data_IF_881526609688
#
_entry.id   IF_881526609688
#
_cell.length_a   1.000
_cell.length_b   1.000
_cell.length_c   1.000
_cell.angle_alpha   90.00
_cell.angle_beta   90.00
_cell.angle_gamma   90.00
#
_symmetry.space_group_name_H-M   'P 1'
#
loop_
_entity.id
_entity.type
_entity.pdbx_description
1 polymer ?
#
# COMPACT_ATOMS: atom_id res chain seq x y z
N UNK A 1 22.87 -2.88 -18.94
CA UNK A 1 22.81 -2.97 -17.19
C UNK A 1 23.73 -3.65 -16.69
N UNK A 2 25.34 -3.91 -16.38
CA UNK A 2 26.53 -4.49 -15.53
C UNK A 2 26.09 -3.92 -14.84
N UNK A 3 25.36 -5.01 -13.44
CA UNK A 3 25.28 -5.14 -11.64
C UNK A 3 26.49 -5.60 -11.43
N UNK A 4 27.02 -5.40 -10.42
CA UNK A 4 28.69 -5.46 -10.13
C UNK A 4 27.86 -6.15 -8.48
N UNK A 5 27.45 -5.38 -8.01
CA UNK A 5 26.62 -5.48 -6.02
C UNK A 5 25.32 -5.80 -6.29
N UNK A 6 24.97 -6.98 -5.67
CA UNK A 6 23.48 -6.34 -4.99
C UNK A 6 23.51 -7.52 -3.17
N UNK A 7 22.75 -6.45 -2.47
CA UNK A 7 22.86 -6.49 -0.90
C UNK A 7 20.99 -6.54 -0.45
N UNK A 8 20.94 -7.34 0.37
CA UNK A 8 19.74 -7.14 1.24
C UNK A 8 20.19 -6.95 2.84
N UNK A 9 19.46 -5.82 3.24
CA UNK A 9 19.72 -5.93 4.84
C UNK A 9 18.61 -5.33 5.74
N UNK A 10 18.37 -6.06 6.56
CA UNK A 10 16.88 -5.52 7.48
C UNK A 10 17.04 -3.84 7.56
N UNK A 11 15.89 -3.53 7.84
CA UNK A 11 15.47 -2.09 7.78
C UNK A 11 14.57 -1.95 9.42
N UNK A 12 15.35 -1.40 10.46
CA UNK A 12 14.38 -1.07 11.58
C UNK A 12 14.48 0.41 12.25
N UNK A 13 13.45 1.27 11.50
CA UNK A 13 13.61 2.80 11.61
C UNK A 13 12.31 2.46 12.91
N UNK A 14 12.60 3.07 14.22
CA UNK A 14 11.71 3.12 15.10
C UNK A 14 10.65 3.82 14.83
N UNK A 15 9.31 3.82 15.19
CA UNK A 15 8.22 4.47 15.51
C UNK A 15 8.19 5.75 16.28
N UNK A 16 7.90 7.05 15.93
CA UNK A 16 7.54 7.89 17.12
C UNK A 16 6.17 7.49 18.45
N UNK A 17 5.58 6.55 17.65
CA UNK A 17 4.29 5.89 18.76
C UNK A 17 4.33 4.59 18.59
N UNK A 18 3.87 3.64 19.38
CA UNK A 18 4.18 2.35 19.20
C UNK A 18 2.45 2.06 18.37
N UNK A 19 2.55 1.15 17.05
CA UNK A 19 1.45 1.33 16.24
C UNK A 19 0.67 -0.16 17.02
N UNK A 20 -0.39 -0.16 17.04
CA UNK A 20 -1.06 -1.42 17.18
C UNK A 20 -2.54 -1.65 16.24
N UNK A 21 -2.56 -2.46 15.70
CA UNK A 21 -3.24 -2.96 14.88
C UNK A 21 -3.89 -4.30 15.33
N UNK A 22 -5.16 -5.02 15.30
CA UNK A 22 -5.82 -5.81 15.26
C UNK A 22 -5.01 -7.28 15.37
N UNK A 23 -4.22 -7.51 14.20
CA UNK A 23 -3.08 -8.97 14.22
C UNK A 23 -1.59 -8.52 14.85
N UNK A 24 -1.26 -7.51 14.75
CA UNK A 24 0.40 -7.02 15.27
C UNK A 24 0.35 -5.49 16.15
N UNK A 25 1.64 -5.93 17.10
CA UNK A 25 1.98 -4.57 17.33
C UNK A 25 3.50 -4.01 17.09
N UNK A 26 3.74 -2.89 16.38
CA UNK A 26 5.07 -2.55 16.08
C UNK A 26 5.49 -1.46 16.32
N UNK A 27 6.58 -1.40 17.12
CA UNK A 27 7.62 -0.44 17.51
C UNK A 27 8.43 -0.11 16.40
N UNK A 28 8.79 -0.55 15.22
CA UNK A 28 10.01 -0.77 14.33
C UNK A 28 8.90 -0.61 12.90
N UNK A 29 9.96 -0.62 11.29
CA UNK A 29 9.32 -0.83 9.97
C UNK A 29 9.27 -1.89 9.98
N UNK A 30 10.06 -2.65 10.42
CA UNK A 30 10.42 -4.67 10.43
C UNK A 30 10.04 -4.76 8.81
N UNK A 31 11.00 -4.22 7.82
CA UNK A 31 11.48 -4.23 6.41
C UNK A 31 13.26 -4.60 6.05
N UNK A 32 12.70 -5.02 5.03
CA UNK A 32 14.34 -5.32 4.16
C UNK A 32 14.12 -4.10 3.22
N UNK A 33 15.56 -3.92 3.13
CA UNK A 33 16.27 -2.60 1.88
C UNK A 33 17.45 -3.63 1.02
N UNK A 34 16.77 -3.36 -0.50
CA UNK A 34 17.77 -3.94 -1.26
C UNK A 34 18.82 -2.78 -1.57
N UNK A 35 19.55 -2.81 -2.31
CA UNK A 35 20.72 -2.06 -2.78
C UNK A 35 21.48 -2.71 -3.72
N UNK A 36 21.41 -2.03 -5.08
CA UNK A 36 21.56 -3.04 -6.35
C UNK A 36 23.01 -1.57 -6.66
N UNK A 37 23.97 -2.22 -7.43
CA UNK A 37 25.21 -1.42 -7.73
C UNK A 37 25.98 -1.66 -8.90
N UNK A 38 25.82 -0.91 -9.90
CA UNK A 38 26.70 -1.31 -11.65
C UNK A 38 27.89 -1.27 -11.27
N UNK A 39 28.33 -1.18 -12.45
CA UNK A 39 29.82 -1.20 -12.67
C UNK A 39 30.36 0.33 -12.91
N UNK A 40 28.91 1.15 -13.17
CA UNK A 40 29.72 2.46 -13.66
C UNK A 40 29.58 3.41 -12.09
N UNK A 41 29.12 2.82 -10.97
CA UNK A 41 29.13 2.95 -9.86
C UNK A 41 27.66 3.85 -9.40
N UNK A 42 26.77 3.43 -10.66
CA UNK A 42 25.14 4.01 -9.58
C UNK A 42 24.53 2.84 -8.90
N UNK A 43 23.74 3.15 -7.88
CA UNK A 43 23.02 2.70 -6.76
C UNK A 43 21.37 3.41 -7.25
N UNK A 44 20.97 1.88 -7.11
CA UNK A 44 19.57 1.57 -6.89
C UNK A 44 18.97 0.94 -5.75
N UNK A 45 18.07 1.66 -5.39
CA UNK A 45 17.72 1.70 -4.06
C UNK A 45 15.72 0.67 -4.06
N UNK A 46 15.93 -0.19 -3.12
CA UNK A 46 14.76 -0.83 -3.08
C UNK A 46 13.92 -1.30 -1.31
N UNK A 47 12.65 -1.32 -1.51
CA UNK A 47 12.38 -1.69 -0.34
C UNK A 47 11.49 -2.78 -0.25
N UNK A 48 11.19 -3.47 0.99
CA UNK A 48 10.16 -4.45 0.95
C UNK A 48 9.41 -4.80 2.29
N UNK A 49 8.36 -4.74 2.52
CA UNK A 49 7.65 -4.49 3.95
C UNK A 49 6.92 -6.57 4.38
N UNK A 50 7.63 -7.30 4.82
CA UNK A 50 7.43 -8.71 4.91
C UNK A 50 5.97 -8.53 5.75
N UNK A 51 5.24 -9.12 5.53
CA UNK A 51 3.72 -9.19 6.98
C UNK A 51 3.39 -10.77 7.20
N UNK A 52 4.28 -11.01 8.20
CA UNK A 52 3.30 -12.66 8.56
C UNK A 52 1.56 -12.64 8.08
N UNK A 53 1.11 -12.15 8.87
CA UNK A 53 -0.61 -11.81 8.75
C UNK A 53 -1.38 -11.85 7.50
N UNK A 54 0.05 -11.05 6.68
CA UNK A 54 -0.72 -11.04 5.11
C UNK A 54 -0.37 -11.70 4.13
N UNK A 55 0.60 -11.97 4.50
CA UNK A 55 1.81 -12.93 3.03
C UNK A 55 2.16 -13.99 3.78
N UNK A 56 2.39 -14.21 4.61
CA UNK A 56 3.20 -15.34 5.47
C UNK A 56 4.67 -15.12 5.74
N UNK A 57 4.86 -13.67 5.12
CA UNK A 57 6.65 -13.62 4.99
C UNK A 57 6.82 -12.67 6.32
N UNK A 58 8.25 -12.97 7.10
CA UNK A 58 8.85 -12.39 8.01
C UNK A 58 10.27 -11.56 7.39
N UNK A 59 11.11 -10.77 8.34
CA UNK A 59 11.97 -10.34 7.54
C UNK A 59 13.30 -11.43 6.98
N UNK A 60 13.31 -12.81 8.19
CA UNK A 60 14.35 -13.84 8.13
C UNK A 60 13.85 -14.24 6.76
N UNK A 61 12.51 -14.78 6.14
CA UNK A 61 12.40 -15.02 5.05
C UNK A 61 12.74 -14.89 4.21
N UNK A 62 12.18 -13.14 4.22
CA UNK A 62 12.81 -12.61 3.03
C UNK A 62 14.29 -12.37 2.89
N UNK A 63 15.10 -12.77 3.76
CA UNK A 63 16.73 -12.69 3.71
C UNK A 63 17.07 -14.07 2.86
N UNK A 64 16.09 -14.98 3.66
CA UNK A 64 16.80 -16.57 2.84
C UNK A 64 16.23 -16.76 1.30
N UNK A 65 15.17 -15.86 1.02
CA UNK A 65 14.66 -16.08 -0.43
C UNK A 65 15.63 -14.74 -1.19
N UNK A 66 15.66 -14.28 -0.66
CA UNK A 66 17.04 -13.38 -1.41
C UNK A 66 18.85 -14.17 -1.30
N UNK A 67 19.55 -14.90 -0.33
CA UNK A 67 20.29 -16.00 -0.47
C UNK A 67 19.86 -16.24 -1.36
N UNK A 68 18.87 -17.26 -1.79
CA UNK A 68 18.57 -18.21 -2.60
C UNK A 68 18.59 -17.98 -3.69
N UNK A 69 18.06 -16.87 -4.54
CA UNK A 69 18.36 -16.39 -5.81
C UNK A 69 19.09 -15.04 -5.87
N UNK A 70 19.79 -14.62 -5.44
CA UNK A 70 20.60 -13.55 -5.71
C UNK A 70 21.30 -13.63 -6.92
N UNK A 71 22.39 -14.86 -7.18
CA UNK A 71 23.13 -15.63 -8.27
C UNK A 71 22.17 -15.08 -9.44
N UNK A 72 21.19 -15.25 -9.23
CA UNK A 72 19.77 -15.52 -10.17
C UNK A 72 19.84 -13.90 -11.16
N UNK A 73 19.38 -13.02 -9.84
CA UNK A 73 19.23 -11.53 -10.22
C UNK A 73 20.40 -10.66 -10.29
N UNK A 74 21.25 -11.32 -10.36
CA UNK A 74 22.51 -10.61 -10.36
C UNK A 74 22.77 -10.40 -11.63
N UNK A 75 22.14 -11.71 -13.04
CA UNK A 75 22.50 -11.79 -14.01
C UNK A 75 21.28 -11.14 -15.09
N UNK A 76 20.07 -10.51 -14.25
CA UNK A 76 19.29 -9.60 -14.51
C UNK A 76 20.08 -8.24 -15.22
N UNK A 77 19.86 -7.57 -16.54
CA UNK A 77 20.53 -6.37 -17.36
C UNK A 77 19.69 -5.76 -17.98
N UNK A 78 18.32 -6.18 -18.31
CA UNK A 78 17.57 -5.48 -18.34
C UNK A 78 15.87 -5.51 -18.07
N UNK A 79 14.86 -4.69 -18.81
CA UNK A 79 13.55 -4.87 -18.22
C UNK A 79 12.91 -6.24 -18.02
N UNK A 80 12.99 -6.67 -19.37
CA UNK A 80 13.10 -7.93 -19.95
C UNK A 80 13.37 -8.65 -19.18
N UNK A 81 14.72 -8.78 -18.92
CA UNK A 81 15.12 -9.73 -17.67
C UNK A 81 14.38 -9.76 -16.44
N UNK A 82 13.81 -9.19 -15.98
CA UNK A 82 13.21 -8.34 -14.64
C UNK A 82 11.67 -9.16 -14.90
N UNK A 83 11.14 -9.28 -15.73
CA UNK A 83 9.55 -9.57 -16.18
C UNK A 83 9.51 -10.90 -16.62
N UNK A 84 10.79 -11.30 -17.35
CA UNK A 84 11.14 -13.47 -17.41
C UNK A 84 11.64 -14.02 -16.19
N UNK A 85 11.94 -13.09 -15.37
CA UNK A 85 12.48 -14.01 -13.95
C UNK A 85 10.74 -14.03 -13.38
N UNK A 86 10.41 -12.82 -13.24
CA UNK A 86 9.33 -12.57 -12.04
C UNK A 86 8.01 -13.47 -13.07
N UNK A 87 7.69 -14.11 -14.22
CA UNK A 87 6.60 -14.24 -14.93
C UNK A 87 7.20 -15.35 -14.35
N UNK A 88 8.76 -16.32 -14.89
CA UNK A 88 8.85 -17.80 -13.99
C UNK A 88 8.64 -18.42 -13.04
N UNK A 89 8.60 -17.06 -12.35
CA UNK A 89 8.35 -17.74 -10.90
C UNK A 89 7.20 -17.29 -9.70
N UNK A 90 6.50 -17.11 -10.36
CA UNK A 90 5.43 -16.11 -10.06
C UNK A 90 5.11 -16.89 -8.52
N UNK A 91 4.81 -18.11 -8.61
CA UNK A 91 4.58 -19.20 -7.61
C UNK A 91 5.47 -18.67 -6.42
N UNK A 92 6.88 -18.77 -6.71
CA UNK A 92 7.84 -18.36 -5.49
C UNK A 92 7.70 -16.75 -5.11
N UNK A 93 7.27 -15.96 -6.08
CA UNK A 93 6.75 -14.01 -5.52
C UNK A 93 5.84 -14.79 -4.99
N UNK A 94 4.68 -15.41 -5.27
CA UNK A 94 3.20 -15.12 -4.24
C UNK A 94 3.88 -15.65 -2.63
N UNK A 95 4.66 -16.16 -2.33
CA UNK A 95 5.02 -16.72 -1.36
C UNK A 95 6.34 -15.57 -0.73
N UNK A 96 6.53 -15.07 -1.39
CA UNK A 96 7.76 -13.85 -0.77
C UNK A 96 7.56 -12.44 -1.84
N UNK A 97 6.56 -11.88 -1.85
CA UNK A 97 6.45 -10.70 -2.20
C UNK A 97 6.76 -9.65 -1.75
N UNK A 98 7.20 -9.56 -1.08
CA UNK A 98 8.19 -8.43 -0.17
C UNK A 98 9.84 -8.24 -0.19
N UNK A 99 10.42 -9.48 -0.16
CA UNK A 99 11.47 -9.49 -0.67
C UNK A 99 11.98 -9.59 -2.42
N UNK A 100 10.94 -10.18 -3.36
CA UNK A 100 10.83 -9.76 -4.48
C UNK A 100 10.86 -7.92 -4.67
N UNK A 101 9.57 -7.61 -4.32
CA UNK A 101 9.58 -6.03 -4.07
C UNK A 101 10.70 -5.13 -4.01
N UNK A 102 11.51 -5.60 -3.17
CA UNK A 102 12.86 -4.74 -2.72
C UNK A 102 13.80 -5.46 -4.15
N UNK A 103 14.03 -6.26 -4.20
CA UNK A 103 14.63 -6.64 -5.57
C UNK A 103 14.68 -6.15 -6.50
N UNK A 104 12.98 -6.31 -7.11
CA UNK A 104 12.83 -5.76 -8.30
C UNK A 104 12.70 -3.89 -8.46
N UNK A 105 12.48 -3.23 -7.38
CA UNK A 105 12.44 -1.99 -7.36
C UNK A 105 13.62 -1.52 -7.32
N UNK A 106 15.13 -2.12 -6.28
CA UNK A 106 15.99 -1.58 -6.53
C UNK A 106 16.95 -2.01 -8.11
N UNK A 107 16.05 -2.87 -8.65
CA UNK A 107 16.68 -3.03 -10.30
C UNK A 107 16.08 -1.76 -11.03
N UNK A 108 14.96 -1.73 -10.74
CA UNK A 108 14.01 -0.37 -11.85
C UNK A 108 14.80 0.89 -11.20
N UNK A 109 15.40 1.04 -10.64
CA UNK A 109 15.78 2.35 -9.62
C UNK A 109 16.97 2.62 -10.65
N UNK A 110 17.92 1.41 -10.41
CA UNK A 110 19.01 1.53 -11.27
C UNK A 110 19.01 1.49 -12.92
N UNK A 111 18.20 0.85 -13.01
CA UNK A 111 18.00 0.53 -14.78
C UNK A 111 17.78 2.25 -15.09
N UNK A 112 16.70 2.91 -14.31
CA UNK A 112 16.38 4.24 -14.53
C UNK A 112 16.98 5.15 -14.70
N UNK A 113 18.41 5.01 -13.75
CA UNK A 113 19.67 5.53 -13.14
C UNK A 113 20.76 5.47 -14.65
N UNK A 114 21.06 4.18 -15.25
CA UNK A 114 21.82 4.01 -16.05
C UNK A 114 20.91 4.56 -17.77
N UNK A 115 19.71 4.48 -17.67
CA UNK A 115 19.24 5.19 -19.01
C UNK A 115 18.37 6.77 -18.99
N UNK A 116 19.25 6.97 -17.46
CA UNK A 116 18.76 8.25 -17.51
C UNK A 116 17.47 8.99 -17.48
N UNK A 117 16.22 8.47 -17.22
CA UNK A 117 15.08 8.07 -17.34
C UNK A 117 14.59 8.32 -15.86
N UNK A 118 13.19 8.52 -15.50
CA UNK A 118 12.12 8.08 -14.37
C UNK A 118 12.01 6.79 -14.63
N UNK A 119 11.44 5.95 -13.34
CA UNK A 119 11.01 4.71 -13.40
C UNK A 119 9.69 4.54 -14.73
N UNK A 120 8.92 5.17 -14.17
CA UNK A 120 7.63 5.14 -14.77
C UNK A 120 7.58 5.20 -16.31
N UNK A 121 8.80 6.28 -16.82
CA UNK A 121 8.93 6.42 -18.00
C UNK A 121 10.36 5.00 -18.65
N UNK A 122 10.58 4.85 -18.02
CA UNK A 122 11.42 3.11 -18.27
C UNK A 122 10.24 2.08 -18.48
N UNK A 123 8.75 2.09 -17.67
CA UNK A 123 7.74 1.21 -17.85
C UNK A 123 6.91 1.44 -18.90
N UNK A 124 7.05 2.03 -19.71
CA UNK A 124 6.59 3.14 -21.33
C UNK A 124 5.55 3.76 -20.74
N UNK A 125 5.58 4.20 -19.40
CA UNK A 125 4.46 5.71 -19.07
C UNK A 125 5.02 7.09 -19.41
N UNK A 126 3.98 7.80 -19.19
CA UNK A 126 4.89 9.20 -19.20
C UNK A 126 5.17 9.41 -17.79
N UNK A 127 5.64 11.00 -17.41
CA UNK A 127 6.30 11.16 -16.44
C UNK A 127 5.19 11.70 -15.39
N UNK A 128 5.23 11.36 -14.36
CA UNK A 128 4.17 11.80 -13.17
C UNK A 128 3.82 12.93 -13.17
N UNK A 129 2.41 13.41 -13.33
CA UNK A 129 1.94 14.78 -13.25
C UNK A 129 0.82 15.11 -11.59
N UNK A 130 0.77 13.93 -10.70
CA UNK A 130 0.38 14.49 -9.50
C UNK A 130 -1.09 15.75 -9.74
N UNK A 131 -1.98 16.11 -9.16
CA UNK A 131 -1.56 15.86 -7.55
C UNK A 131 -1.88 14.35 -7.08
N UNK A 132 -1.19 14.10 -6.01
CA UNK A 132 -1.33 13.08 -5.56
C UNK A 132 -1.76 13.00 -4.11
N UNK A 133 -3.08 12.84 -3.62
CA UNK A 133 -4.08 13.01 -2.51
C UNK A 133 -3.97 11.54 -1.69
N UNK A 134 -3.76 11.73 -0.09
CA UNK A 134 -3.82 10.54 0.64
C UNK A 134 -5.16 10.77 1.51
N UNK A 135 -5.59 10.12 1.45
CA UNK A 135 -6.88 9.57 2.77
C UNK A 135 -6.24 9.64 4.46
N UNK A 136 -6.77 10.37 5.55
CA UNK A 136 -6.54 10.22 6.83
C UNK A 136 -7.15 8.74 7.18
N UNK A 137 -6.30 7.98 7.96
CA UNK A 137 -6.79 7.21 8.87
C UNK A 137 -6.72 7.79 10.09
N UNK A 138 -8.02 7.06 10.62
CA UNK A 138 -8.55 7.16 11.94
C UNK A 138 -8.62 5.62 12.60
N UNK A 139 -8.10 5.97 13.65
CA UNK A 139 -8.36 4.57 14.98
C UNK A 139 -7.80 4.98 16.36
N UNK A 140 -7.80 4.16 17.32
CA UNK A 140 -7.58 4.39 18.46
C UNK A 140 -7.93 3.67 19.86
N UNK A 141 -7.63 2.99 20.60
CA UNK A 141 -8.58 3.00 21.67
C UNK A 141 -9.45 4.16 22.84
N UNK A 142 -8.36 5.18 22.57
CA UNK A 142 -9.18 6.31 23.31
C UNK A 142 -9.77 7.46 22.59
N UNK A 143 -11.05 7.57 22.81
CA UNK A 143 -12.22 8.89 22.09
C UNK A 143 -11.39 9.90 22.26
N UNK A 144 -10.81 10.39 23.04
CA UNK A 144 -9.90 11.63 23.14
C UNK A 144 -8.72 11.92 22.27
N UNK A 145 -7.78 10.85 22.26
CA UNK A 145 -7.16 10.94 21.06
C UNK A 145 -7.17 10.81 19.41
N UNK A 146 -8.57 9.78 19.42
CA UNK A 146 -9.51 9.73 18.18
C UNK A 146 -9.86 11.37 17.40
N UNK A 147 -10.45 12.13 18.97
CA UNK A 147 -11.20 13.28 18.46
C UNK A 147 -9.99 14.60 18.35
N UNK A 148 -8.89 14.56 19.35
CA UNK A 148 -7.76 14.83 18.69
C UNK A 148 -7.44 15.38 17.18
N UNK A 149 -7.42 13.55 16.85
CA UNK A 149 -6.32 13.46 15.52
C UNK A 149 -7.56 13.58 14.17
N UNK A 150 -8.88 13.63 14.69
CA UNK A 150 -9.85 13.97 13.98
C UNK A 150 -9.67 15.59 14.01
N UNK A 151 -9.86 16.08 14.67
CA UNK A 151 -9.93 17.79 14.82
C UNK A 151 -8.23 18.09 13.51
N UNK A 152 -7.71 17.56 13.80
CA UNK A 152 -5.98 18.24 13.04
C UNK A 152 -6.13 17.44 11.95
N UNK A 153 -7.01 16.53 11.30
CA UNK A 153 -6.85 16.46 9.89
C UNK A 153 -8.30 16.80 9.33
N UNK A 154 -9.15 17.49 10.35
CA UNK A 154 -10.16 18.30 9.46
C UNK A 154 -9.62 20.03 9.47
N UNK A 155 -8.72 20.22 10.01
CA UNK A 155 -8.04 21.50 10.50
C UNK A 155 -6.89 21.83 8.90
N UNK A 156 -6.29 20.36 9.00
CA UNK A 156 -5.73 20.47 7.95
C UNK A 156 -6.13 20.27 6.14
N UNK A 157 -7.51 20.23 6.32
CA UNK A 157 -8.52 20.21 4.82
C UNK A 157 -8.44 18.49 4.29
N UNK A 158 -8.52 17.48 4.99
CA UNK A 158 -8.34 16.05 4.91
C UNK A 158 -10.34 15.92 4.26
N UNK A 159 -10.54 15.53 3.40
CA UNK A 159 -12.04 15.18 3.11
C UNK A 159 -12.58 13.22 2.62
N UNK A 160 -11.08 12.37 3.08
CA UNK A 160 -10.98 11.47 2.44
C UNK A 160 -10.77 10.58 3.82
N UNK A 161 -11.69 9.81 4.55
CA UNK A 161 -11.05 8.74 5.50
C UNK A 161 -11.27 7.46 5.56
N UNK A 162 -10.39 6.98 6.61
CA UNK A 162 -10.87 5.83 6.98
C UNK A 162 -11.02 5.39 8.24
N UNK A 163 -11.79 5.10 8.50
CA UNK A 163 -12.32 4.69 9.96
C UNK A 163 -12.03 3.38 10.61
N UNK A 164 -11.08 2.83 11.51
CA UNK A 164 -11.18 1.50 11.75
C UNK A 164 -12.51 1.41 12.60
N UNK A 165 -12.74 0.15 12.75
CA UNK A 165 -13.91 -0.63 13.53
C UNK A 165 -13.26 -0.66 15.00
N UNK A 166 -13.53 -0.24 15.70
CA UNK A 166 -12.76 -1.29 17.23
C UNK A 166 -13.19 -2.32 17.90
N UNK A 167 -14.59 -2.48 17.57
CA UNK A 167 -15.41 -3.37 17.96
C UNK A 167 -16.19 -3.35 19.64
N UNK A 168 -16.14 -1.87 20.17
CA UNK A 168 -17.14 -1.82 20.76
C UNK A 168 -18.17 -0.70 19.78
N UNK A 169 -19.31 -1.45 19.59
CA UNK A 169 -20.44 -0.50 18.77
C UNK A 169 -20.95 0.31 19.79
N UNK A 170 -21.01 1.22 21.30
CA UNK A 170 -21.33 2.49 21.15
C UNK A 170 -19.99 3.45 21.04
N UNK A 171 -19.09 2.92 21.56
CA UNK A 171 -17.68 3.61 20.65
C UNK A 171 -17.73 3.86 19.47
N UNK A 172 -17.83 3.11 18.63
CA UNK A 172 -17.46 3.15 17.04
C UNK A 172 -18.65 4.47 16.90
N UNK A 173 -19.78 4.08 17.15
CA UNK A 173 -20.64 5.13 16.84
C UNK A 173 -20.68 6.66 17.20
N UNK A 174 -20.04 6.42 18.44
CA UNK A 174 -19.37 8.28 18.54
C UNK A 174 -18.80 8.63 18.25
N UNK A 175 -17.61 7.72 17.34
CA UNK A 175 -16.80 8.13 16.30
C UNK A 175 -17.42 8.25 15.17
N UNK A 176 -18.28 8.04 14.70
CA UNK A 176 -18.90 7.95 13.55
C UNK A 176 -19.85 9.19 13.48
N UNK A 177 -20.47 9.15 14.64
CA UNK A 177 -20.91 10.51 15.13
C UNK A 177 -20.15 11.96 15.10
N UNK A 178 -19.19 12.32 15.55
CA UNK A 178 -18.10 12.74 15.34
C UNK A 178 -17.70 13.06 14.15
N UNK A 179 -17.69 12.43 13.09
CA UNK A 179 -17.19 12.48 11.87
C UNK A 179 -18.32 13.14 11.21
N UNK A 180 -19.73 12.91 11.02
CA UNK A 180 -21.03 13.11 10.53
C UNK A 180 -21.14 14.65 10.96
N UNK A 181 -20.95 14.73 12.52
CA UNK A 181 -21.01 16.00 12.13
C UNK A 181 -20.20 17.16 12.46
N UNK A 182 -18.94 17.19 11.85
CA UNK A 182 -18.16 18.04 11.63
C UNK A 182 -18.68 18.68 10.17
N UNK A 183 -19.70 18.36 9.30
CA UNK A 183 -19.84 18.53 8.24
C UNK A 183 -19.13 19.15 7.16
N UNK A 184 -18.29 18.43 7.05
CA UNK A 184 -17.47 18.66 5.96
C UNK A 184 -17.63 18.53 4.44
N UNK A 185 -18.15 19.28 3.81
CA UNK A 185 -18.50 19.35 2.15
C UNK A 185 -17.82 18.41 1.77
N UNK A 186 -18.21 16.68 1.06
CA UNK A 186 -17.62 16.00 0.13
C UNK A 186 -16.82 15.25 1.33
N UNK A 187 -17.16 15.00 2.47
CA UNK A 187 -16.58 14.10 3.17
C UNK A 187 -16.90 12.43 2.41
N UNK A 188 -16.00 11.79 2.75
CA UNK A 188 -16.18 10.14 2.17
C UNK A 188 -15.28 9.20 3.22
N UNK A 189 -16.33 8.59 4.09
CA UNK A 189 -15.69 7.95 4.64
C UNK A 189 -15.84 6.19 4.41
N UNK A 190 -14.85 5.48 4.51
CA UNK A 190 -14.50 3.82 4.22
C UNK A 190 -14.95 3.15 5.84
N UNK A 191 -15.26 2.50 5.56
CA UNK A 191 -14.57 1.73 7.09
C UNK A 191 -13.90 0.59 6.83
N UNK A 192 -12.85 0.50 7.74
CA UNK A 192 -12.13 -0.83 7.85
C UNK A 192 -12.05 -1.96 9.38
N UNK A 193 -12.61 -2.68 8.77
CA UNK A 193 -12.88 -3.69 10.21
C UNK A 193 -11.99 -4.62 10.25
N UNK A 194 -10.60 -5.05 9.71
CA UNK A 194 -9.35 -5.88 9.88
C UNK A 194 -10.15 -7.52 10.04
N UNK A 195 -11.21 -7.71 9.30
CA UNK A 195 -11.41 -9.73 9.33
C UNK A 195 -12.54 -9.58 10.57
N UNK A 196 -13.13 -8.47 11.50
CA UNK A 196 -13.69 -8.62 12.73
C UNK A 196 -14.71 -9.55 12.55
N UNK A 197 -15.27 -9.77 11.66
CA UNK A 197 -16.81 -10.63 11.76
C UNK A 197 -16.75 -12.11 11.32
N UNK A 198 -17.44 -12.82 11.87
CA UNK A 198 -17.58 -14.24 11.44
C UNK A 198 -18.72 -14.50 10.72
N UNK A 199 -20.00 -13.96 10.70
CA UNK A 199 -21.41 -13.69 10.47
C UNK A 199 -21.85 -12.55 9.66
N UNK A 200 -22.32 -12.57 8.52
CA UNK A 200 -22.76 -11.52 7.41
C UNK A 200 -23.99 -11.11 8.50
N UNK A 201 -25.09 -11.86 9.31
CA UNK A 201 -26.16 -11.71 9.87
C UNK A 201 -25.33 -9.97 11.08
N UNK A 202 -24.27 -11.06 11.75
CA UNK A 202 -23.76 -10.14 12.72
C UNK A 202 -23.09 -8.67 12.66
N UNK A 203 -22.31 -9.31 11.17
CA UNK A 203 -21.78 -7.30 10.18
C UNK A 203 -22.71 -6.72 9.65
N UNK A 204 -23.83 -6.64 9.03
CA UNK A 204 -24.97 -5.93 9.08
C UNK A 204 -25.73 -5.58 9.85
N UNK A 205 -26.01 -6.36 11.34
CA UNK A 205 -26.43 -5.62 12.50
C UNK A 205 -25.53 -4.67 12.56
N UNK A 206 -24.26 -4.87 13.09
CA UNK A 206 -23.33 -3.80 13.04
C UNK A 206 -23.31 -2.76 12.23
N UNK A 207 -23.22 -3.04 11.60
CA UNK A 207 -22.60 -1.52 10.38
C UNK A 207 -23.97 -1.02 10.22
N UNK A 208 -25.59 -1.23 10.50
CA UNK A 208 -26.25 -0.28 10.01
C UNK A 208 -26.13 0.26 11.41
N UNK A 209 -26.11 -0.62 12.60
CA UNK A 209 -26.52 0.31 14.18
C UNK A 209 -24.83 1.43 14.48
N UNK A 210 -24.18 1.92 13.80
CA UNK A 210 -23.44 2.49 13.66
C UNK A 210 -23.73 4.01 12.88
N UNK A 211 -25.72 3.81 12.14
CA UNK A 211 -25.79 4.99 11.78
C UNK A 211 -24.92 5.87 10.89
N UNK A 212 -24.40 5.79 9.88
CA UNK A 212 -23.19 6.28 9.16
C UNK A 212 -23.77 5.95 7.78
N UNK A 213 -22.78 7.03 6.92
CA UNK A 213 -23.00 6.66 5.73
C UNK A 213 -21.64 6.47 5.13
N UNK A 214 -21.57 5.13 4.27
CA UNK A 214 -19.67 4.62 4.27
C UNK A 214 -19.91 4.69 2.44
N UNK A 215 -18.72 4.59 2.04
CA UNK A 215 -18.85 4.72 0.74
C UNK A 215 -18.04 3.30 0.35
N UNK A 216 -17.43 2.58 1.28
CA UNK A 216 -17.08 1.30 0.88
C UNK A 216 -16.67 0.32 2.58
N UNK A 217 -16.53 -1.04 2.42
CA UNK A 217 -16.41 -1.61 3.41
C UNK A 217 -15.05 -2.18 3.54
N UNK A 218 -13.96 -2.48 4.30
CA UNK A 218 -13.01 -2.78 4.11
C UNK A 218 -12.78 -4.18 5.09
N UNK A 219 -12.39 -5.53 3.92
CA UNK A 219 -12.46 -6.59 4.75
C UNK A 219 -13.01 -6.95 6.41
N UNK A 220 -14.34 -6.60 5.96
CA UNK A 220 -15.45 -6.96 7.10
C UNK A 220 -15.43 -8.38 7.50
N UNK A 221 -15.19 -9.36 6.78
CA UNK A 221 -15.23 -10.98 7.21
C UNK A 221 -14.05 -11.71 7.12
N UNK A 222 -14.10 -12.98 7.36
CA UNK A 222 -12.45 -14.16 7.22
C UNK A 222 -11.78 -13.42 6.09
N UNK A 223 -10.71 -13.93 6.41
CA UNK A 223 -9.82 -13.41 5.11
C UNK A 223 -10.51 -14.44 4.18
N UNK A 224 -10.95 -14.03 2.89
CA UNK A 224 -11.01 -15.55 1.94
C UNK A 224 -12.65 -15.72 1.90
N UNK A 225 -14.11 -15.00 2.04
CA UNK A 225 -15.11 -15.51 2.81
C UNK A 225 -15.46 -14.04 1.36
N UNK A 226 -15.28 -14.95 0.11
CA UNK A 226 -15.82 -13.87 -0.65
C UNK A 226 -17.26 -13.94 -1.13
N UNK A 227 -17.89 -14.89 -0.85
CA UNK A 227 -19.32 -15.26 -0.70
C UNK A 227 -20.16 -14.82 0.87
N UNK A 228 -19.78 -14.34 1.62
CA UNK A 228 -19.97 -13.60 2.98
C UNK A 228 -19.89 -12.03 2.38
N UNK A 229 -18.61 -12.08 1.76
CA UNK A 229 -18.65 -10.59 1.63
C UNK A 229 -19.48 -10.40 0.43
N UNK A 230 -20.11 -10.79 -0.53
CA UNK A 230 -20.71 -10.85 -1.78
C UNK A 230 -22.19 -10.28 -0.87
N UNK A 231 -22.83 -11.19 -0.32
CA UNK A 231 -23.98 -11.69 0.60
C UNK A 231 -24.24 -9.98 1.26
N UNK A 232 -22.82 -9.51 1.79
CA UNK A 232 -22.79 -8.34 2.69
C UNK A 232 -22.84 -6.61 1.87
N UNK A 233 -21.86 -7.03 0.85
CA UNK A 233 -22.43 -5.92 -0.28
C UNK A 233 -23.49 -5.60 -0.96
N UNK A 234 -24.25 -6.65 -1.19
CA UNK A 234 -25.64 -6.68 -1.52
C UNK A 234 -26.77 -6.47 -0.34
N UNK A 235 -26.42 -6.69 0.75
CA UNK A 235 -27.41 -6.21 2.06
C UNK A 235 -27.15 -4.52 2.01
N UNK A 236 -25.47 -4.28 3.05
CA UNK A 236 -25.25 -2.76 2.68
C UNK A 236 -25.62 -1.99 1.92
N UNK A 237 -25.03 -2.45 0.28
CA UNK A 237 -25.61 -1.66 -0.80
C UNK A 237 -24.23 -0.62 -1.23
N UNK A 238 -22.82 -1.24 -0.67
CA UNK A 238 -21.72 -0.69 -0.45
C UNK A 238 -20.57 -1.70 -1.02
N UNK A 239 -19.38 -1.36 -1.81
CA UNK A 239 -18.63 -2.38 -2.40
C UNK A 239 -17.70 -2.69 -1.01
N UNK A 240 -16.73 -3.71 -1.26
CA UNK A 240 -16.09 -4.44 -0.84
C UNK A 240 -14.74 -4.47 -1.15
N UNK A 241 -13.97 -3.55 -0.07
CA UNK A 241 -12.11 -3.38 -0.44
C UNK A 241 -11.82 -4.48 -0.12
N UNK A 242 -10.80 -5.65 -0.89
CA UNK A 242 -10.01 -6.67 -0.38
C UNK A 242 -9.06 -6.18 -0.45
N UNK A 243 -8.20 -6.41 0.57
CA UNK A 243 -7.32 -6.65 1.10
C UNK A 243 -6.12 -7.48 1.68
N UNK A 244 -6.35 -8.47 2.61
CA UNK A 244 -5.39 -9.52 3.09
C UNK A 244 -6.15 -10.52 2.52
N UNK A 245 -7.65 -10.38 1.94
CA UNK A 245 -8.27 -11.07 1.15
C UNK A 245 -7.86 -11.37 -0.31
N UNK A 246 -6.96 -10.45 -0.79
CA UNK A 246 -6.40 -10.73 -2.17
C UNK A 246 -5.09 -10.21 -2.10
N UNK A 247 -4.05 -11.18 -2.58
CA UNK A 247 -2.81 -10.97 -2.25
C UNK A 247 -2.10 -11.42 -3.45
N UNK A 248 -2.70 -12.18 -4.51
CA UNK A 248 -2.01 -12.42 -6.29
C UNK A 248 -2.80 -12.64 -7.01
N UNK A 249 -2.86 -12.59 -8.28
CA UNK A 249 -2.94 -12.49 -9.36
C UNK A 249 -4.19 -13.08 -9.53
N UNK A 250 -3.88 -15.09 -9.45
CA UNK A 250 -4.79 -15.89 -9.94
C UNK A 250 -5.91 -15.77 -9.35
N UNK A 251 -6.39 -14.55 -8.07
CA UNK A 251 -7.52 -14.83 -7.20
C UNK A 251 -8.53 -14.00 -8.07
N UNK A 252 -8.19 -13.33 -9.29
CA UNK A 252 -9.43 -12.69 -10.16
C UNK A 252 -10.35 -13.45 -10.66
N UNK A 253 -10.78 -14.83 -11.07
CA UNK A 253 -11.92 -15.43 -11.06
C UNK A 253 -12.85 -15.32 -10.18
N UNK A 254 -12.50 -14.96 -8.84
CA UNK A 254 -13.40 -15.17 -7.76
C UNK A 254 -14.11 -14.07 -7.64
N UNK A 255 -13.77 -12.81 -8.28
CA UNK A 255 -13.63 -11.41 -7.91
C UNK A 255 -14.68 -10.43 -9.10
N UNK A 256 -13.97 -11.20 -10.77
CA UNK A 256 -14.77 -10.36 -12.13
C UNK A 256 -15.94 -10.66 -12.78
N UNK A 257 -16.78 -11.50 -12.11
CA UNK A 257 -18.28 -11.93 -12.29
C UNK A 257 -18.75 -10.68 -12.16
N UNK A 258 -18.08 -10.10 -11.23
CA UNK A 258 -19.31 -9.13 -10.61
C UNK A 258 -18.76 -7.61 -9.72
N UNK A 259 -17.73 -7.09 -10.90
CA UNK A 259 -17.09 -5.87 -10.27
C UNK A 259 -17.49 -5.13 -9.46
N UNK A 260 -18.42 -4.75 -9.34
CA UNK A 260 -19.72 -3.57 -9.08
C UNK A 260 -19.17 -4.08 -7.23
N UNK A 261 -19.21 -5.31 -6.57
CA UNK A 261 -18.84 -5.45 -5.59
C UNK A 261 -17.75 -5.18 -4.72
N UNK A 262 -16.50 -5.10 -6.10
CA UNK A 262 -15.19 -4.95 -4.78
C UNK A 262 -14.29 -3.74 -5.87
N UNK A 263 -13.58 -3.49 -4.51
CA UNK A 263 -12.27 -2.55 -4.60
C UNK A 263 -11.05 -3.44 -4.09
N UNK A 264 -10.19 -3.35 -4.92
CA UNK A 264 -8.95 -3.85 -4.85
C UNK A 264 -8.06 -2.84 -3.96
N UNK A 265 -7.41 -3.31 -2.73
CA UNK A 265 -6.33 -2.75 -2.14
C UNK A 265 -5.00 -3.25 -2.67
N UNK A 266 -4.20 -2.27 -3.51
CA UNK A 266 -3.14 -2.31 -4.27
C UNK A 266 -1.74 -1.70 -3.31
N UNK A 267 -1.61 -2.53 -2.54
CA UNK A 267 -0.06 -2.28 -1.67
C UNK A 267 0.86 -3.33 -2.44
N UNK A 268 1.98 -2.33 -2.81
CA UNK A 268 3.05 -2.34 -4.14
C UNK A 268 3.90 -3.74 -3.57
N UNK A 269 4.80 -3.78 -2.16
CA UNK A 269 4.81 -4.73 -1.39
C UNK A 269 4.63 -6.01 -1.26
N UNK A 270 3.01 -5.83 -1.26
CA UNK A 270 2.04 -7.31 -1.21
C UNK A 270 1.90 -7.84 -2.05
N UNK A 271 1.67 -7.05 -3.38
CA UNK A 271 1.70 -7.46 -4.56
C UNK A 271 2.96 -8.04 -5.24
N UNK A 272 4.13 -7.97 -4.34
CA UNK A 272 5.82 -8.24 -4.87
C UNK A 272 5.79 -7.77 -6.33
N UNK A 273 5.79 -6.55 -6.20
CA UNK A 273 6.69 -5.45 -6.89
C UNK A 273 5.98 -4.31 -7.62
N UNK A 274 6.50 -3.51 -8.42
CA UNK A 274 5.52 -2.75 -9.18
C UNK A 274 4.73 -3.13 -10.05
N UNK A 275 5.92 -4.26 -11.34
CA UNK A 275 5.22 -5.03 -12.03
C UNK A 275 3.87 -5.01 -11.96
N UNK A 276 3.86 -5.96 -10.68
CA UNK A 276 2.50 -7.28 -11.07
C UNK A 276 1.96 -5.93 -10.00
N UNK A 277 2.03 -4.89 -9.44
CA UNK A 277 1.03 -3.85 -8.90
C UNK A 277 0.52 -3.16 -10.08
N UNK A 278 1.12 -3.33 -11.26
CA UNK A 278 0.66 -2.53 -12.27
C UNK A 278 -0.04 -3.85 -12.81
N UNK A 279 0.31 -5.06 -13.17
CA UNK A 279 -0.15 -6.33 -13.72
C UNK A 279 -1.86 -6.06 -13.12
N UNK A 280 -2.18 -6.06 -11.92
CA UNK A 280 -3.20 -6.10 -11.23
C UNK A 280 -3.95 -5.17 -11.81
N UNK A 281 -3.51 -4.13 -10.91
CA UNK A 281 -4.23 -2.80 -11.69
C UNK A 281 -4.81 -2.59 -13.15
N UNK A 282 -4.25 -2.98 -14.20
CA UNK A 282 -4.56 -3.39 -15.45
C UNK A 282 -5.71 -3.90 -15.21
N UNK A 283 -5.53 -5.64 -15.06
CA UNK A 283 -6.29 -6.29 -15.06
C UNK A 283 -8.00 -5.67 -14.19
N UNK A 284 -7.91 -4.94 -12.94
CA UNK A 284 -9.17 -4.60 -12.36
C UNK A 284 -9.70 -3.91 -13.17
N UNK A 285 -8.46 -2.76 -13.98
CA UNK A 285 -9.29 -1.59 -14.99
C UNK A 285 -9.88 -2.33 -15.79
N UNK A 286 -9.40 -3.28 -16.55
CA UNK A 286 -10.34 -4.14 -17.91
C UNK A 286 -11.72 -4.97 -17.21
N UNK A 287 -11.55 -5.25 -15.66
CA UNK A 287 -12.62 -5.79 -15.31
C UNK A 287 -13.98 -4.89 -15.01
N UNK A 288 -13.38 -3.67 -14.65
CA UNK A 288 -14.35 -2.75 -14.01
C UNK A 288 -14.23 -2.69 -12.60
N UNK A 289 -13.46 -2.78 -11.95
CA UNK A 289 -12.44 -3.28 -10.70
C UNK A 289 -12.25 -1.67 -10.45
N UNK A 290 -12.86 -0.68 -9.71
CA UNK A 290 -11.65 0.24 -8.78
C UNK A 290 -10.78 -0.47 -8.04
N UNK A 291 -9.58 0.65 -7.59
CA UNK A 291 -8.68 0.30 -6.69
C UNK A 291 -8.19 1.36 -5.71
N UNK A 292 -8.02 0.82 -4.75
CA UNK A 292 -6.77 1.73 -3.56
C UNK A 292 -5.44 1.30 -3.60
N UNK A 293 -4.74 2.94 -3.63
CA UNK A 293 -3.20 2.40 -3.63
C UNK A 293 -2.83 2.76 -2.46
N UNK A 294 -2.87 1.26 -1.31
CA UNK A 294 -2.29 1.30 -0.11
C UNK A 294 -0.83 1.44 0.13
N UNK A 295 -0.63 0.94 1.52
CA UNK A 295 0.02 1.11 1.74
C UNK A 295 1.03 -0.06 3.21
N UNK A 296 1.89 -0.54 3.55
CA UNK A 296 2.18 -1.33 4.77
C UNK A 296 2.50 -0.41 5.85
N UNK A 297 1.77 -0.56 7.15
CA UNK A 297 2.45 0.59 7.90
C UNK A 297 4.24 0.19 8.24
N UNK A 298 4.50 1.46 8.16
CA UNK A 298 6.32 1.91 8.14
C UNK A 298 6.63 1.51 7.11
N UNK A 299 6.02 1.87 5.90
CA UNK A 299 6.86 2.13 4.61
C UNK A 299 7.53 3.53 4.52
N UNK A 300 8.60 3.43 3.59
CA UNK A 300 9.49 4.88 3.90
C UNK A 300 8.87 5.39 2.41
N UNK A 301 10.08 6.63 2.12
CA UNK A 301 9.56 7.15 0.61
C UNK A 301 9.96 6.47 -0.38
N UNK A 302 10.61 5.48 -0.01
CA UNK A 302 10.93 4.40 -1.83
C UNK A 302 9.71 3.59 -1.64
N UNK A 303 8.83 3.14 -1.07
CA UNK A 303 7.82 2.86 -1.46
C UNK A 303 6.45 3.29 -1.68
N UNK A 304 6.53 4.42 -0.85
CA UNK A 304 5.43 5.63 -0.97
C UNK A 304 5.77 6.39 -2.63
N UNK A 305 7.09 6.24 -3.05
CA UNK A 305 7.73 6.30 -4.43
C UNK A 305 7.21 5.55 -5.58
N UNK A 306 7.34 4.54 -5.57
CA UNK A 306 7.24 3.56 -6.59
C UNK A 306 5.20 3.14 -6.45
N UNK A 307 4.99 3.57 -5.62
CA UNK A 307 3.41 3.09 -5.61
C UNK A 307 2.85 4.48 -6.05
N UNK A 308 3.43 5.94 -6.51
CA UNK A 308 2.75 6.68 -7.22
C UNK A 308 2.86 6.23 -8.78
N UNK A 309 3.48 5.89 -8.86
CA UNK A 309 3.68 5.30 -10.49
C UNK A 309 1.64 4.08 -10.50
N UNK A 310 2.00 3.46 -9.95
CA UNK A 310 0.08 2.61 -9.88
C UNK A 310 -0.62 3.61 -9.91
N UNK A 311 -0.53 4.55 -8.73
CA UNK A 311 -1.53 5.26 -8.35
C UNK A 311 -2.04 6.81 -9.82
N UNK A 312 -1.01 7.00 -10.40
CA UNK A 312 -0.74 7.77 -11.77
C UNK A 312 -1.25 7.42 -13.00
N UNK A 313 -0.71 6.10 -13.54
CA UNK A 313 -0.65 5.22 -14.26
C UNK A 313 -2.61 4.65 -14.23
N UNK A 314 -2.95 4.45 -13.22
CA UNK A 314 -4.98 4.06 -12.97
C UNK A 314 -5.47 5.13 -12.62
N UNK A 315 -5.38 6.12 -12.67
CA UNK A 315 -5.61 7.08 -11.75
C UNK A 315 -7.24 7.07 -11.98
N UNK A 316 -8.04 6.97 -13.64
CA UNK A 316 -9.29 6.70 -13.68
C UNK A 316 -10.13 5.68 -13.31
N UNK A 317 -9.43 4.76 -12.42
CA UNK A 317 -9.90 3.49 -11.43
C UNK A 317 -9.43 3.93 -10.23
N UNK A 318 -9.02 4.52 -9.48
CA UNK A 318 -8.35 5.05 -7.96
C UNK A 318 -9.08 5.48 -7.38
N UNK A 319 -9.82 5.65 -6.44
CA UNK A 319 -11.05 5.86 -5.65
C UNK A 319 -10.37 6.68 -4.57
N UNK A 320 -8.95 6.57 -3.39
CA UNK A 320 -8.24 6.69 -2.65
C UNK A 320 -6.87 5.78 -2.53
N UNK A 321 -6.01 7.07 -1.83
CA UNK A 321 -4.49 6.69 -1.44
C UNK A 321 -4.35 6.53 -0.21
N UNK A 322 -3.91 5.32 0.71
CA UNK A 322 -3.27 5.46 1.73
C UNK A 322 -1.85 5.64 1.96
N UNK A 323 -1.24 5.94 3.03
CA UNK A 323 0.39 5.92 2.98
C UNK A 323 1.29 7.19 3.06
N UNK A 324 1.97 7.19 2.70
CA UNK A 324 3.00 8.80 2.50
C UNK A 324 3.00 9.22 4.15
N UNK A 325 3.07 8.34 5.50
CA UNK A 325 2.84 8.60 6.40
C UNK A 325 4.81 9.28 6.64
N UNK A 326 5.77 8.85 6.25
CA UNK A 326 6.81 9.63 6.82
C UNK A 326 6.92 9.68 8.01
N UNK A 327 7.66 10.74 8.69
CA UNK A 327 8.23 11.17 9.95
C UNK A 327 7.20 11.44 10.74
N UNK A 328 5.57 11.57 9.90
CA UNK A 328 4.64 11.55 11.18
C UNK A 328 4.26 10.19 11.99
N UNK A 329 5.36 9.30 11.60
CA UNK A 329 5.56 7.99 12.09
C UNK A 329 6.55 7.58 12.35
N UNK A 330 7.22 7.34 11.45
CA UNK A 330 8.77 7.10 11.74
C UNK A 330 9.78 8.11 12.11
N UNK A 331 10.85 8.00 13.03
CA UNK A 331 11.59 8.93 13.83
C UNK A 331 12.61 9.53 12.20
N UNK A 332 12.76 8.87 11.78
CA UNK A 332 13.39 9.21 10.43
C UNK A 332 13.15 8.42 9.46
N UNK A 333 13.30 8.98 8.02
CA UNK A 333 13.38 8.79 6.78
C UNK A 333 14.51 8.23 5.83
N UNK A 334 14.67 7.18 5.15
CA UNK A 334 16.05 6.76 4.67
C UNK A 334 16.25 8.26 2.94
N UNK A 335 15.10 8.66 3.14
CA UNK A 335 14.91 10.49 1.93
C UNK A 335 15.06 11.42 2.62
N UNK A 336 15.80 11.95 1.62
CA UNK A 336 15.20 13.75 1.88
C UNK A 336 15.24 14.50 1.13
N UNK A 337 13.94 15.22 1.03
CA UNK A 337 13.07 15.53 1.95
C UNK A 337 12.15 14.43 2.08
N UNK A 338 12.01 13.80 2.87
CA UNK A 338 11.03 12.28 3.08
C UNK A 338 9.20 13.02 1.99
N UNK A 339 8.69 12.37 1.35
CA UNK A 339 7.78 11.62 0.61
C UNK A 339 6.69 11.52 2.01
N UNK A 340 5.95 12.37 1.89
CA UNK A 340 4.62 12.39 3.08
C UNK A 340 3.78 13.56 2.67
N UNK A 341 2.51 13.26 3.24
CA UNK A 341 1.23 14.40 2.74
C UNK A 341 0.90 15.42 4.28
N UNK A 342 0.55 15.92 3.20
CA UNK A 342 0.93 17.29 3.92
C UNK A 342 -0.52 17.64 4.02
N UNK A 343 -0.93 19.55 3.95
CA UNK A 343 -2.58 19.96 3.99
C UNK A 343 -2.96 19.38 2.70
N UNK A 344 -4.52 19.09 3.27
CA UNK A 344 -5.30 18.44 2.37
C UNK A 344 -5.48 17.27 1.53
N UNK A 345 -4.02 16.31 2.77
CA UNK A 345 -3.77 14.93 2.51
C UNK A 345 -2.92 14.85 1.26
N UNK A 346 -2.41 16.23 0.68
CA UNK A 346 -1.50 16.34 -0.82
C UNK A 346 -0.46 16.54 0.08
N UNK A 347 0.55 14.65 -1.10
CA UNK A 347 1.95 15.06 -1.12
C UNK A 347 2.93 16.57 -1.01
N UNK A 348 3.47 16.71 -0.22
CA UNK A 348 4.08 17.85 0.68
C UNK A 348 5.15 18.20 -0.62
N UNK A 349 5.65 17.15 -0.73
CA UNK A 349 7.29 17.40 -1.50
C UNK A 349 7.57 16.42 -3.01
N UNK A 350 7.68 17.10 -3.90
CA UNK A 350 7.43 16.07 -5.36
C UNK A 350 8.96 16.69 -6.17
N UNK A 351 9.95 16.93 -5.72
CA UNK A 351 11.55 16.64 -6.10
C UNK A 351 11.82 15.65 -6.89
N UNK A 352 11.43 14.84 -6.77
CA UNK A 352 11.56 13.42 -7.70
C UNK A 352 11.06 13.81 -8.84
N UNK A 353 9.93 14.91 -9.35
CA UNK A 353 9.73 14.88 -10.88
C UNK A 353 10.57 15.34 -11.89
N UNK A 354 10.82 14.27 -12.99
CA UNK A 354 12.02 14.18 -14.04
C UNK A 354 12.97 13.64 -13.66
N UNK A 355 13.18 12.79 -12.35
CA UNK A 355 14.54 12.70 -11.81
C UNK A 355 14.46 11.11 -12.45
N UNK A 356 15.84 10.66 -12.75
CA UNK A 356 16.44 9.48 -13.33
C UNK A 356 15.52 8.39 -12.39
N UNK A 357 15.34 7.12 -12.22
CA UNK A 357 15.52 6.38 -11.70
C UNK A 357 13.98 6.68 -10.67
N UNK A 358 14.30 6.73 -9.35
CA UNK A 358 13.21 6.81 -8.58
C UNK A 358 13.43 8.56 -7.82
N UNK A 359 14.30 9.15 -8.45
CA UNK A 359 14.93 10.20 -8.57
C UNK A 359 14.64 10.70 -7.12
N UNK A 360 14.43 9.83 -5.81
CA UNK A 360 15.26 10.21 -4.57
C UNK A 360 16.32 10.55 -4.10
N UNK A 361 16.71 11.74 -3.32
CA UNK A 361 17.77 11.18 -2.36
C UNK A 361 17.99 11.16 -0.95
N UNK A 362 18.92 10.53 -0.82
CA UNK A 362 18.78 9.54 0.44
C UNK A 362 19.68 10.56 1.21
N UNK A 363 19.52 9.92 2.61
CA UNK A 363 19.62 10.54 3.77
C UNK A 363 21.47 10.51 3.75
N UNK A 364 22.70 10.96 4.45
CA UNK A 364 23.95 10.64 4.57
C UNK A 364 23.92 10.01 5.78
#
# INVERSE_FOLDING_TARGET
>A
LRMCSLTMTSLEIPFRQVFTHASATRATTEAVLVRAESARGLVGMGEGCPRQYVTGETVASAQEFFRSHRAEWMTCSSMDDLQTWGTAHADLIDRNPAAWCAVETACLDLLGKELEQPIEVVLGGTPLSGPFRYSAVLGGEKFSSFEKQLRQYLAAGFIDFKLKVMGDLEADRERVAALTAAGTPGLRVRLDANNRWHRVDEACEYIQSLQGSFTALEEPLRVGDYEGCRALSRHCGVPIILDESFVKVGQFPLIEGEPSLWILNIRVSKMGGLLRACTVAARAKAAGIPIVVGAQVGETSILTRVALVVADRYRDILIAQEGAVGTHLLEYDLCEPPLMFGRGGCLADTVFYGRSGLGLSFAR
#
